data_IF_880087104280
#
_entry.id   IF_880087104280
#
_cell.length_a   1.000
_cell.length_b   1.000
_cell.length_c   1.000
_cell.angle_alpha   90.00
_cell.angle_beta   90.00
_cell.angle_gamma   90.00
#
_symmetry.space_group_name_H-M   'P 1'
#
loop_
_entity.id
_entity.type
_entity.pdbx_description
1 polymer ?
#
# COMPACT_ATOMS: atom_id res chain seq x y z
N UNK A 1 17.06 -27.65 10.17
CA UNK A 1 15.45 -27.41 10.68
C UNK A 1 16.27 -26.09 11.23
N UNK A 2 15.37 -24.95 11.26
CA UNK A 2 16.12 -23.36 11.24
C UNK A 2 14.87 -23.21 12.07
N UNK A 3 14.72 -23.36 13.44
CA UNK A 3 13.81 -22.60 14.66
C UNK A 3 13.93 -20.92 14.68
N UNK A 4 12.98 -20.37 13.83
CA UNK A 4 12.75 -18.87 14.36
C UNK A 4 11.72 -18.89 15.64
N UNK A 5 12.41 -18.16 16.47
CA UNK A 5 11.98 -17.55 18.02
C UNK A 5 11.04 -16.08 17.32
N UNK A 6 9.99 -16.48 17.38
CA UNK A 6 8.77 -15.08 17.64
C UNK A 6 9.25 -14.67 18.57
N UNK A 7 9.73 -13.25 18.75
CA UNK A 7 9.48 -12.49 19.61
C UNK A 7 8.30 -12.59 19.68
N UNK A 8 7.35 -12.69 20.40
CA UNK A 8 5.69 -12.74 20.95
C UNK A 8 5.58 -11.56 21.08
N UNK A 9 5.17 -10.63 20.13
CA UNK A 9 4.37 -8.84 20.75
C UNK A 9 2.82 -9.61 21.27
N UNK A 10 3.14 -10.37 22.69
CA UNK A 10 2.25 -10.19 23.23
C UNK A 10 1.40 -8.53 23.05
N UNK A 11 0.45 -8.39 22.75
CA UNK A 11 -0.58 -7.56 22.45
C UNK A 11 -1.93 -7.66 23.92
N UNK A 12 -1.09 -6.96 24.76
CA UNK A 12 -2.13 -7.23 26.31
C UNK A 12 -3.42 -6.72 25.80
N UNK A 13 -4.32 -6.93 25.51
CA UNK A 13 -5.70 -6.67 25.85
C UNK A 13 -6.03 -6.58 27.19
N UNK A 14 -6.08 -5.08 27.64
CA UNK A 14 -6.40 -4.95 28.97
C UNK A 14 -7.79 -4.80 29.14
N UNK A 15 -8.65 -5.80 28.81
CA UNK A 15 -10.48 -5.90 29.41
C UNK A 15 -10.32 -5.07 30.72
N UNK A 16 -10.69 -3.62 30.83
CA UNK A 16 -11.43 -3.05 31.86
C UNK A 16 -12.34 -3.26 32.25
N UNK A 17 -13.00 -4.33 33.09
CA UNK A 17 -14.17 -4.72 33.80
C UNK A 17 -14.76 -3.63 35.24
N UNK A 18 -14.69 -2.69 34.92
CA UNK A 18 -15.33 -1.95 35.86
C UNK A 18 -16.76 -2.51 36.25
N UNK A 19 -16.70 -3.03 37.70
CA UNK A 19 -17.78 -3.26 38.22
C UNK A 19 -18.36 -2.40 39.12
N UNK A 20 -19.54 -1.91 38.70
CA UNK A 20 -20.23 -0.63 39.53
C UNK A 20 -21.39 -1.03 40.18
N UNK A 21 -22.08 -1.55 40.59
CA UNK A 21 -23.36 -2.04 41.07
C UNK A 21 -24.31 0.10 41.18
N UNK A 22 -25.25 -0.08 40.91
CA UNK A 22 -25.90 1.49 41.37
C UNK A 22 -27.14 1.27 40.08
N UNK A 23 -28.25 1.33 40.90
CA UNK A 23 -29.77 0.97 40.20
C UNK A 23 -30.30 2.46 39.85
N UNK A 24 -30.74 2.69 38.64
CA UNK A 24 -31.69 3.78 38.23
C UNK A 24 -31.81 3.42 36.23
N UNK A 25 -32.83 3.51 36.39
CA UNK A 25 -33.68 3.48 35.02
C UNK A 25 -34.00 4.71 34.33
N UNK A 26 -33.10 4.66 32.73
CA UNK A 26 -33.48 5.69 32.08
C UNK A 26 -32.70 5.36 30.12
N UNK A 27 -34.50 5.46 29.54
CA UNK A 27 -33.99 5.65 28.27
C UNK A 27 -33.01 4.18 27.70
N UNK A 28 -34.04 3.35 26.88
CA UNK A 28 -33.83 2.58 25.67
C UNK A 28 -33.96 3.20 24.52
N UNK A 29 -32.14 3.75 24.18
CA UNK A 29 -31.49 4.16 22.76
C UNK A 29 -31.70 3.07 22.32
N UNK A 30 -32.58 2.89 21.27
CA UNK A 30 -32.44 2.27 19.71
C UNK A 30 -31.34 3.03 19.36
N UNK A 31 -29.93 2.56 19.61
CA UNK A 31 -28.89 2.30 18.68
C UNK A 31 -29.33 1.01 18.23
N UNK A 32 -29.63 1.43 17.05
CA UNK A 32 -29.60 0.76 15.57
C UNK A 32 -28.24 0.84 15.32
N UNK A 33 -27.00 0.19 15.89
CA UNK A 33 -26.17 0.37 15.09
C UNK A 33 -25.71 -0.73 14.32
N UNK A 34 -25.93 -0.40 12.99
CA UNK A 34 -25.77 -1.59 12.14
C UNK A 34 -24.97 -2.23 12.25
N UNK A 35 -24.58 -3.51 12.28
CA UNK A 35 -23.98 -4.17 12.25
C UNK A 35 -22.98 -4.31 11.26
N UNK A 36 -22.12 -3.28 11.60
CA UNK A 36 -20.95 -3.23 9.76
C UNK A 36 -20.45 -4.18 9.59
N UNK A 37 -20.56 -4.76 8.72
CA UNK A 37 -20.47 -6.13 7.72
C UNK A 37 -18.91 -5.94 8.42
N UNK A 38 -18.15 -7.32 8.50
CA UNK A 38 -17.02 -7.48 8.91
C UNK A 38 -16.16 -8.14 7.57
N UNK A 39 -17.09 -7.96 6.40
CA UNK A 39 -16.36 -8.46 5.16
C UNK A 39 -16.03 -7.58 4.08
N UNK A 40 -14.83 -7.46 4.18
CA UNK A 40 -14.38 -6.55 2.87
C UNK A 40 -14.46 -6.89 1.54
N UNK A 41 -14.46 -6.41 0.73
CA UNK A 41 -14.66 -6.77 -1.06
C UNK A 41 -12.94 -6.39 -1.56
N UNK A 42 -12.79 -7.15 -2.28
CA UNK A 42 -11.45 -6.40 -3.62
C UNK A 42 -11.64 -6.53 -4.61
N UNK A 43 -11.54 -5.78 -5.37
CA UNK A 43 -12.12 -5.24 -6.60
C UNK A 43 -11.48 -5.04 -8.01
N UNK A 44 -11.49 -5.11 -9.24
CA UNK A 44 -10.80 -4.99 -9.86
C UNK A 44 -11.45 -4.41 -11.57
N UNK A 45 -10.74 -4.75 -12.44
CA UNK A 45 -12.25 -4.00 -13.90
C UNK A 45 -12.79 -5.77 -14.17
N UNK A 46 -12.34 -6.72 -13.22
CA UNK A 46 -12.64 -8.22 -13.84
C UNK A 46 -14.55 -7.94 -12.85
N UNK A 47 -14.65 -7.41 -12.25
CA UNK A 47 -16.10 -6.85 -11.73
C UNK A 47 -16.49 -5.93 -12.26
N UNK A 48 -16.41 -5.17 -13.59
CA UNK A 48 -16.66 -4.44 -14.44
C UNK A 48 -16.34 -2.97 -13.50
N UNK A 49 -17.22 -1.76 -14.45
CA UNK A 49 -17.23 -0.52 -14.02
C UNK A 49 -18.82 -1.01 -12.86
N UNK A 50 -18.71 0.06 -12.26
CA UNK A 50 -19.80 0.21 -10.87
C UNK A 50 -20.74 1.36 -11.36
N UNK A 51 -22.32 1.14 -11.43
CA UNK A 51 -23.29 1.80 -11.48
C UNK A 51 -23.32 2.73 -10.15
N UNK A 52 -24.24 3.83 -10.27
CA UNK A 52 -24.41 4.29 -8.93
C UNK A 52 -25.25 3.78 -7.83
N UNK A 53 -26.29 2.95 -8.12
CA UNK A 53 -26.84 1.98 -7.58
C UNK A 53 -26.23 0.90 -6.86
N UNK A 54 -25.09 0.13 -7.95
CA UNK A 54 -23.84 -0.64 -6.70
C UNK A 54 -23.22 0.04 -5.99
N UNK A 55 -22.70 0.83 -6.64
CA UNK A 55 -21.96 1.97 -5.49
C UNK A 55 -22.42 2.04 -4.03
N UNK A 56 -23.78 2.83 -3.94
CA UNK A 56 -24.81 3.24 -2.90
C UNK A 56 -25.20 1.71 -2.41
N UNK A 57 -25.51 0.31 -2.94
CA UNK A 57 -25.68 -0.49 -2.12
C UNK A 57 -24.17 -1.32 -1.49
N UNK A 58 -23.34 -1.22 -2.50
CA UNK A 58 -22.02 -1.71 -1.54
C UNK A 58 -21.71 -1.16 -0.37
N UNK A 59 -21.95 0.13 0.04
CA UNK A 59 -22.09 1.18 1.10
C UNK A 59 -22.55 0.59 2.41
N UNK A 60 -23.44 -0.39 1.95
CA UNK A 60 -24.00 -1.49 2.88
C UNK A 60 -23.53 -2.65 3.37
N UNK A 61 -22.79 -3.24 2.24
CA UNK A 61 -22.69 -4.74 2.41
C UNK A 61 -20.62 -4.70 3.04
N UNK A 62 -19.98 -3.78 2.74
CA UNK A 62 -18.49 -3.24 3.46
C UNK A 62 -18.17 -2.28 4.32
N UNK A 63 -17.61 -2.68 5.22
CA UNK A 63 -17.21 -1.55 5.97
C UNK A 63 -16.06 -0.35 5.03
N UNK A 64 -15.15 -1.28 4.02
CA UNK A 64 -14.52 -0.49 2.96
C UNK A 64 -14.33 -2.02 2.35
N UNK A 65 -13.49 -1.23 0.56
CA UNK A 65 -13.57 -1.64 -0.03
C UNK A 65 -11.47 -1.88 -0.64
N UNK A 66 -11.27 -2.64 -1.31
CA UNK A 66 -9.92 -2.67 -1.62
C UNK A 66 -9.45 -2.78 -3.45
N UNK A 67 -9.38 -1.50 -4.08
CA UNK A 67 -9.43 -1.50 -5.52
C UNK A 67 -8.29 -1.70 -5.79
N UNK A 68 -8.09 -2.63 -6.99
CA UNK A 68 -6.79 -2.80 -7.92
C UNK A 68 -6.52 -1.29 -8.16
N UNK A 69 -5.37 -1.19 -8.34
CA UNK A 69 -4.52 0.45 -9.47
C UNK A 69 -4.10 -0.29 -10.43
N UNK A 70 -3.01 -1.07 -10.36
CA UNK A 70 -2.23 -1.71 -11.72
C UNK A 70 -1.70 -3.34 -11.61
N UNK A 71 -1.70 -3.70 -13.11
CA UNK A 71 -0.33 -4.96 -12.90
C UNK A 71 0.67 -4.52 -13.23
N UNK A 72 1.09 -4.40 -12.09
CA UNK A 72 3.18 -3.88 -12.51
C UNK A 72 2.68 -2.11 -13.16
N UNK A 73 3.93 -2.19 -13.44
CA UNK A 73 4.23 -0.04 -13.54
C UNK A 73 3.80 -0.25 -15.17
N UNK A 74 3.37 -1.23 -15.62
CA UNK A 74 3.16 -1.25 -17.34
C UNK A 74 1.23 -1.23 -17.59
N UNK A 75 0.52 -1.44 -16.31
CA UNK A 75 -0.59 -1.83 -16.81
C UNK A 75 -1.62 -0.90 -15.86
N UNK A 76 -2.22 0.14 -15.76
CA UNK A 76 -3.20 0.71 -15.05
C UNK A 76 -4.82 -0.38 -15.05
N UNK A 77 -5.32 -0.54 -14.42
CA UNK A 77 -6.49 -1.32 -14.02
C UNK A 77 -7.43 0.00 -14.60
N UNK A 78 -8.40 -0.90 -16.12
CA UNK A 78 -9.36 -0.25 -16.43
C UNK A 78 -10.53 0.39 -15.97
N UNK A 79 -11.14 0.15 -14.66
CA UNK A 79 -12.14 0.69 -13.97
C UNK A 79 -11.98 1.35 -12.88
N UNK A 80 -10.81 0.91 -12.41
CA UNK A 80 -9.91 1.94 -11.40
C UNK A 80 -10.40 3.65 -11.01
N UNK A 81 -10.25 4.17 -11.60
CA UNK A 81 -10.86 5.43 -12.17
C UNK A 81 -11.99 5.63 -11.69
N UNK A 82 -12.62 5.14 -12.37
CA UNK A 82 -14.30 5.27 -12.36
C UNK A 82 -15.31 4.99 -11.11
N UNK A 83 -14.36 3.44 -10.79
CA UNK A 83 -15.25 2.68 -9.57
C UNK A 83 -14.67 3.67 -8.11
N UNK A 84 -13.25 4.18 -7.95
CA UNK A 84 -12.80 4.85 -7.53
C UNK A 84 -13.96 6.33 -7.03
N UNK A 85 -14.40 6.98 -8.13
CA UNK A 85 -14.79 8.53 -8.04
C UNK A 85 -16.39 8.27 -7.90
N UNK A 86 -17.04 7.11 -8.18
CA UNK A 86 -18.24 6.51 -7.53
C UNK A 86 -18.18 6.31 -5.64
N UNK A 87 -17.06 5.32 -6.09
CA UNK A 87 -16.91 5.11 -4.25
C UNK A 87 -16.65 6.63 -3.06
N UNK A 88 -15.99 7.57 -3.92
CA UNK A 88 -16.03 8.84 -3.56
C UNK A 88 -17.26 9.48 -3.31
N UNK A 89 -17.94 9.42 -4.63
CA UNK A 89 -19.49 10.21 -4.43
C UNK A 89 -20.65 9.48 -3.26
N UNK A 90 -20.37 8.11 -2.83
CA UNK A 90 -21.49 7.54 -2.26
C UNK A 90 -20.46 7.21 -0.61
N UNK A 91 -19.47 7.85 -0.77
CA UNK A 91 -18.95 7.37 0.69
C UNK A 91 -17.85 6.61 1.21
N UNK A 92 -17.60 5.62 0.21
CA UNK A 92 -17.38 4.12 0.30
C UNK A 92 -16.25 4.29 0.90
N UNK A 93 -15.27 4.37 1.92
CA UNK A 93 -13.80 4.24 1.91
C UNK A 93 -13.40 3.53 1.15
N UNK A 94 -11.84 3.26 0.99
CA UNK A 94 -11.30 2.42 -0.20
C UNK A 94 -9.94 2.14 0.58
N UNK A 95 -8.75 1.66 0.62
CA UNK A 95 -7.62 0.87 0.40
C UNK A 95 -7.33 0.54 -1.15
N UNK A 96 -5.99 0.79 -1.51
CA UNK A 96 -6.02 0.26 -2.90
C UNK A 96 -4.71 -0.80 -2.86
N UNK A 97 -4.34 -1.46 -4.19
CA UNK A 97 -3.60 -2.60 -4.20
C UNK A 97 -2.79 -2.87 -5.67
N UNK A 98 -1.92 -3.03 -5.45
CA UNK A 98 -0.65 -3.36 -6.70
C UNK A 98 -0.54 -4.53 -6.57
N UNK A 99 -1.22 -5.23 -8.14
CA UNK A 99 -0.73 -6.55 -8.29
C UNK A 99 0.72 -6.47 -8.58
N UNK A 100 1.78 -6.94 -8.02
CA UNK A 100 3.19 -6.42 -8.11
C UNK A 100 3.95 -7.83 -9.60
N UNK A 101 4.68 -7.29 -10.23
CA UNK A 101 5.02 -7.67 -11.75
C UNK A 101 6.58 -7.53 -11.18
N UNK A 102 7.46 -6.70 -10.17
CA UNK A 102 8.49 -6.33 -9.84
C UNK A 102 9.71 -7.21 -10.39
N UNK A 103 10.74 -6.95 -11.18
CA UNK A 103 11.31 -8.38 -10.79
C UNK A 103 12.86 -7.56 -10.62
N UNK A 104 13.36 -6.89 -9.63
CA UNK A 104 14.20 -5.87 -9.14
C UNK A 104 14.45 -4.93 -7.93
N UNK A 105 14.30 -4.25 -7.11
CA UNK A 105 14.36 -3.71 -5.97
C UNK A 105 14.31 -2.16 -6.77
N UNK A 106 15.30 -1.80 -8.40
CA UNK A 106 14.90 -0.89 -8.96
C UNK A 106 12.89 -0.30 -9.73
N UNK A 107 12.45 -1.79 -10.14
CA UNK A 107 11.84 -2.01 -10.57
C UNK A 107 10.41 -2.04 -9.65
N UNK A 108 10.89 -2.35 -8.52
CA UNK A 108 9.94 -2.32 -6.97
C UNK A 108 9.33 -1.16 -6.51
N UNK A 109 10.72 -0.57 -6.60
CA UNK A 109 10.90 1.11 -6.35
C UNK A 109 9.94 2.01 -7.17
N UNK A 110 9.83 1.76 -8.61
CA UNK A 110 9.06 2.40 -9.73
C UNK A 110 7.49 1.91 -9.26
N UNK A 111 7.02 0.66 -9.16
CA UNK A 111 5.66 0.41 -9.07
C UNK A 111 5.11 0.65 -7.78
N UNK A 112 6.07 0.63 -6.62
CA UNK A 112 5.12 1.62 -5.46
C UNK A 112 5.17 3.24 -6.02
N UNK A 113 6.11 4.01 -6.41
CA UNK A 113 5.66 5.21 -6.99
C UNK A 113 4.72 5.38 -7.82
N UNK A 114 4.33 4.34 -9.17
CA UNK A 114 3.43 4.39 -9.79
C UNK A 114 1.77 4.24 -8.81
N UNK A 115 1.88 2.95 -8.26
CA UNK A 115 0.97 3.00 -7.31
C UNK A 115 0.58 4.65 -6.43
N UNK A 116 1.07 5.35 -6.20
CA UNK A 116 0.78 6.46 -4.97
C UNK A 116 0.94 7.24 -5.93
N UNK A 117 1.43 7.53 -7.18
CA UNK A 117 1.00 8.55 -8.53
C UNK A 117 -0.45 8.46 -8.66
N UNK A 118 -1.07 7.25 -8.67
CA UNK A 118 -2.59 6.74 -9.36
C UNK A 118 -3.41 7.23 -8.41
N UNK A 119 -2.99 6.90 -7.31
CA UNK A 119 -4.00 6.85 -5.71
C UNK A 119 -3.25 7.32 -4.69
N UNK A 120 -3.39 8.31 -4.85
CA UNK A 120 -1.69 9.58 -3.24
C UNK A 120 -3.26 9.79 -2.39
N UNK A 121 -4.78 9.62 -2.33
CA UNK A 121 -5.51 9.58 -1.16
C UNK A 121 -5.98 8.32 -0.66
N UNK A 122 -5.58 7.39 -1.71
CA UNK A 122 -6.58 6.34 -0.88
C UNK A 122 -5.72 6.25 0.71
N UNK A 123 -6.45 5.45 1.15
CA UNK A 123 -6.67 4.97 3.22
C UNK A 123 -5.50 4.57 3.31
N UNK A 124 -5.07 3.40 2.88
CA UNK A 124 -4.14 2.12 2.83
C UNK A 124 -3.66 1.49 1.60
N UNK A 125 -2.65 1.56 1.67
CA UNK A 125 -2.23 0.75 0.29
C UNK A 125 -1.45 -0.88 0.75
N UNK A 126 -1.76 -1.68 -0.51
CA UNK A 126 -1.20 -2.52 -0.57
C UNK A 126 -0.28 -3.57 -1.66
N UNK A 127 0.97 -3.86 -1.35
CA UNK A 127 1.60 -4.88 -2.32
C UNK A 127 0.93 -6.55 -2.24
N UNK A 128 0.53 -6.31 -3.35
CA UNK A 128 -0.28 -7.93 -3.68
C UNK A 128 1.25 -8.31 -4.52
N UNK A 129 1.80 -9.34 -3.73
CA UNK A 129 3.20 -10.33 -4.52
C UNK A 129 2.66 -11.77 -4.23
N UNK A 130 2.85 -12.33 -5.43
CA UNK A 130 1.97 -13.60 -5.51
C UNK A 130 2.98 -14.46 -6.54
N UNK A 131 3.73 -13.77 -7.46
CA UNK A 131 4.51 -14.62 -8.75
C UNK A 131 5.52 -13.56 -8.86
N UNK A 132 6.49 -14.54 -8.80
CA UNK A 132 8.11 -13.98 -8.44
C UNK A 132 8.58 -14.65 -9.92
N UNK A 133 9.04 -13.68 -10.62
CA UNK A 133 9.82 -13.93 -12.16
C UNK A 133 11.58 -13.41 -11.41
N UNK A 134 12.22 -13.90 -10.02
CA UNK A 134 13.28 -13.43 -9.35
C UNK A 134 14.05 -13.82 -8.68
N UNK A 135 14.70 -14.96 -8.52
CA UNK A 135 15.60 -15.48 -7.23
C UNK A 135 14.92 -14.80 -6.01
N UNK A 136 14.93 -15.83 -5.29
CA UNK A 136 13.93 -15.70 -3.32
C UNK A 136 14.95 -14.67 -2.88
N UNK A 137 16.15 -14.56 -3.02
CA UNK A 137 17.63 -13.39 -2.61
C UNK A 137 16.53 -12.09 -3.25
N UNK A 138 17.09 -11.87 -4.35
CA UNK A 138 16.55 -10.48 -4.96
C UNK A 138 15.28 -10.12 -5.24
N UNK A 139 13.78 -11.24 -4.28
CA UNK A 139 12.73 -11.19 -3.82
C UNK A 139 12.07 -10.37 -2.86
N UNK A 140 13.38 -11.22 -1.77
CA UNK A 140 13.15 -9.83 -0.51
C UNK A 140 13.85 -8.88 -0.83
N UNK A 141 14.96 -8.39 -1.07
CA UNK A 141 15.02 -7.10 -1.82
C UNK A 141 14.58 -6.04 -2.27
N UNK A 142 13.96 -6.25 -3.14
CA UNK A 142 12.93 -6.00 -4.23
C UNK A 142 11.37 -5.81 -3.12
N UNK A 143 11.35 -6.48 -2.67
CA UNK A 143 10.18 -6.47 -1.69
C UNK A 143 10.21 -5.64 -0.52
N UNK A 144 11.09 -5.71 0.14
CA UNK A 144 11.50 -4.62 0.99
C UNK A 144 11.42 -3.20 0.49
N UNK A 145 11.99 -2.96 -0.51
CA UNK A 145 12.14 -1.85 -1.49
C UNK A 145 10.98 -0.95 -1.81
N UNK A 146 10.07 -1.97 -2.38
CA UNK A 146 8.59 -1.71 -2.67
C UNK A 146 8.31 -0.84 -1.39
N UNK A 147 8.16 -0.94 -0.08
CA UNK A 147 7.32 -0.91 1.22
C UNK A 147 8.51 0.53 1.43
N UNK A 148 9.78 0.47 1.89
CA UNK A 148 10.39 1.36 1.84
C UNK A 148 10.31 2.88 0.68
N UNK A 149 10.12 2.11 -0.06
CA UNK A 149 10.00 3.67 -1.70
C UNK A 149 8.54 3.99 -1.26
N UNK A 150 7.44 3.74 -0.88
CA UNK A 150 5.99 3.84 -0.40
C UNK A 150 6.06 4.61 0.65
N UNK A 151 6.56 4.29 1.86
CA UNK A 151 6.34 4.92 3.63
C UNK A 151 6.31 6.00 3.15
N UNK A 152 7.99 7.19 2.92
CA UNK A 152 7.74 8.47 3.16
C UNK A 152 6.54 9.44 2.27
N UNK A 153 6.12 8.81 1.14
CA UNK A 153 5.08 9.15 0.35
C UNK A 153 3.54 8.75 1.15
N UNK A 154 3.39 8.27 1.84
CA UNK A 154 2.28 7.84 2.63
C UNK A 154 2.41 8.13 4.10
N UNK A 155 2.91 8.56 4.64
CA UNK A 155 3.12 8.72 5.99
C UNK A 155 2.82 7.41 6.81
N UNK A 156 1.43 7.47 7.93
CA UNK A 156 1.12 6.68 8.13
C UNK A 156 0.19 5.96 8.19
N UNK A 157 -0.13 5.91 6.52
CA UNK A 157 -1.07 5.25 6.56
C UNK A 157 -0.61 3.79 6.19
N UNK A 158 -1.47 2.80 6.44
CA UNK A 158 -1.05 1.58 6.40
C UNK A 158 -0.76 1.30 5.29
N UNK A 159 0.29 0.19 5.39
CA UNK A 159 1.50 -1.00 4.18
C UNK A 159 1.03 -2.24 4.47
N UNK A 160 0.23 -3.01 3.75
CA UNK A 160 -0.10 -3.83 3.92
C UNK A 160 0.69 -5.16 3.02
N UNK A 161 1.20 -6.58 3.35
CA UNK A 161 1.55 -6.69 2.24
C UNK A 161 0.60 -8.36 1.94
N UNK A 162 -0.01 -8.44 0.50
CA UNK A 162 -0.87 -9.55 0.22
C UNK A 162 -0.02 -10.63 -0.63
N UNK A 163 -0.74 -11.91 0.24
CA UNK A 163 -0.19 -13.35 -0.35
C UNK A 163 -1.03 -14.67 0.33
N UNK A 164 -0.57 -15.55 -0.73
CA UNK A 164 -0.97 -16.70 -0.16
C UNK A 164 0.33 -17.31 0.75
N UNK A 165 0.49 -18.11 1.57
CA UNK A 165 0.97 -18.67 2.60
C UNK A 165 2.45 -19.17 2.21
N UNK A 166 2.25 -19.92 1.07
CA UNK A 166 3.70 -20.83 0.73
C UNK A 166 4.41 -19.70 0.35
N UNK A 167 4.23 -18.93 -0.66
CA UNK A 167 4.61 -17.77 -1.34
C UNK A 167 5.44 -16.72 -1.02
N UNK A 168 4.47 -16.16 0.52
CA UNK A 168 5.48 -15.00 1.36
C UNK A 168 6.64 -16.23 1.78
N UNK A 169 5.93 -16.91 2.29
CA UNK A 169 7.69 -17.75 3.27
C UNK A 169 8.48 -17.95 2.31
N UNK A 170 8.92 -18.17 0.98
CA UNK A 170 9.74 -18.58 -0.34
C UNK A 170 10.27 -16.93 -0.66
N UNK A 171 9.45 -16.42 -0.66
CA UNK A 171 9.81 -15.36 -1.55
C UNK A 171 9.80 -13.68 -0.81
N UNK A 172 9.35 -13.62 0.43
CA UNK A 172 9.48 -12.49 1.08
C UNK A 172 9.50 -12.39 2.61
N UNK A 173 10.00 -13.84 2.98
CA UNK A 173 10.50 -14.06 4.29
C UNK A 173 10.86 -12.80 5.19
N UNK A 174 12.48 -12.53 4.65
CA UNK A 174 12.83 -11.57 5.23
C UNK A 174 12.60 -10.20 5.07
N UNK A 175 11.31 -9.53 4.16
CA UNK A 175 10.78 -8.42 4.44
C UNK A 175 9.48 -8.30 4.59
N UNK A 176 8.68 -8.89 5.03
CA UNK A 176 7.51 -9.54 5.22
C UNK A 176 7.29 -7.95 7.12
N UNK A 177 8.61 -8.25 7.88
CA UNK A 177 8.45 -7.26 8.97
C UNK A 177 8.52 -6.01 8.46
N UNK A 178 8.59 -5.76 7.39
CA UNK A 178 8.52 -4.01 7.11
C UNK A 178 7.34 -3.66 7.31
N UNK A 179 5.80 -4.54 6.88
CA UNK A 179 5.27 -3.91 6.48
C UNK A 179 3.92 -3.97 8.00
N UNK A 180 2.93 -3.30 7.46
CA UNK A 180 2.13 -2.88 8.92
C UNK A 180 1.06 -4.58 9.37
N UNK A 181 1.26 -5.04 8.34
CA UNK A 181 -0.01 -6.00 8.28
C UNK A 181 0.10 -7.17 7.20
N UNK A 182 -0.30 -8.36 7.52
CA UNK A 182 -0.46 -9.20 6.12
C UNK A 182 -2.17 -9.68 6.04
N UNK A 183 -2.61 -9.09 4.83
CA UNK A 183 -4.00 -9.42 3.83
C UNK A 183 -3.53 -10.61 3.08
N UNK A 184 -4.04 -12.26 3.77
CA UNK A 184 -3.42 -13.53 3.76
C UNK A 184 -4.43 -14.07 3.53
N UNK A 185 -4.37 -14.76 1.86
CA UNK A 185 -5.13 -15.54 1.46
C UNK A 185 -5.10 -16.91 1.58
N UNK A 186 -6.34 -17.39 2.20
CA UNK A 186 -6.36 -19.17 2.24
C UNK A 186 -7.46 -19.45 2.19
N UNK A 187 -7.97 -20.24 1.07
CA UNK A 187 -9.57 -20.67 0.93
C UNK A 187 -9.57 -21.82 1.96
N UNK A 188 -9.05 -22.06 3.13
CA UNK A 188 -9.48 -22.77 3.85
C UNK A 188 -10.97 -22.38 4.98
N UNK A 189 -11.32 -23.90 4.98
CA UNK A 189 -13.00 -23.45 6.16
C UNK A 189 -12.53 -22.99 7.09
N UNK A 190 -11.28 -23.16 8.21
CA UNK A 190 -11.25 -22.52 9.66
C UNK A 190 -9.90 -21.68 9.14
N UNK A 191 -10.27 -20.72 9.73
CA UNK A 191 -8.74 -19.21 9.56
C UNK A 191 -7.50 -19.90 10.23
N UNK A 192 -6.43 -19.28 9.34
CA UNK A 192 -5.35 -19.93 9.42
C UNK A 192 -5.01 -19.29 10.56
N UNK A 193 -4.44 -19.77 11.64
CA UNK A 193 -3.54 -19.24 12.93
C UNK A 193 -2.66 -18.13 12.70
N UNK A 194 -1.52 -18.18 11.58
CA UNK A 194 -0.27 -17.21 11.30
C UNK A 194 -1.58 -15.84 11.36
N UNK A 195 -0.50 -14.78 12.01
CA UNK A 195 -0.73 -13.27 12.40
C UNK A 195 -1.22 -12.77 10.58
N UNK A 196 -2.44 -12.11 10.65
CA UNK A 196 -3.19 -11.57 9.48
C UNK A 196 -3.55 -10.59 10.12
N UNK A 197 -4.19 -9.36 9.22
CA UNK A 197 -5.15 -8.59 9.36
C UNK A 197 -6.25 -8.72 8.98
N UNK A 198 -6.17 -9.33 7.83
CA UNK A 198 -7.32 -9.23 7.08
C UNK A 198 -6.83 -10.66 6.53
N UNK A 199 -8.54 -11.67 5.94
CA UNK A 199 -8.05 -13.29 5.65
C UNK A 199 -9.04 -12.97 4.31
N UNK A 200 -8.71 -13.23 3.44
CA UNK A 200 -9.60 -13.23 2.34
C UNK A 200 -9.96 -14.71 2.32
N UNK A 201 -10.88 -15.25 2.43
CA UNK A 201 -11.30 -16.42 3.08
C UNK A 201 -11.78 -17.60 1.40
N UNK A 202 -12.24 -16.61 0.52
CA UNK A 202 -12.52 -16.86 -0.89
C UNK A 202 -12.80 -15.80 -2.02
N UNK A 203 -12.72 -16.09 -3.14
CA UNK A 203 -12.72 -16.34 -4.28
C UNK A 203 -14.09 -16.04 -4.94
N UNK A 204 -15.57 -15.99 -4.01
CA UNK A 204 -16.67 -16.73 -4.87
C UNK A 204 -17.72 -16.02 -3.73
N UNK A 205 -17.48 -15.28 -3.03
CA UNK A 205 -18.66 -14.12 -2.33
C UNK A 205 -19.77 -14.05 -3.12
N UNK A 206 -21.00 -14.00 -3.14
CA UNK A 206 -21.53 -13.16 -4.16
C UNK A 206 -22.02 -11.78 -3.16
N UNK A 207 -21.70 -11.21 -4.01
CA UNK A 207 -22.01 -9.84 -3.64
C UNK A 207 -23.37 -9.17 -4.48
N UNK A 208 -24.78 -8.99 -3.30
CA UNK A 208 -25.95 -8.70 -3.66
C UNK A 208 -25.68 -7.06 -4.18
N UNK A 209 -25.20 -6.30 -3.93
CA UNK A 209 -24.40 -5.34 -4.58
C UNK A 209 -24.15 -5.02 -5.71
N UNK A 210 -23.86 -6.11 -6.15
CA UNK A 210 -23.16 -5.76 -7.37
C UNK A 210 -23.21 -7.04 -8.78
N UNK A 211 -24.06 -7.57 -8.14
CA UNK A 211 -24.83 -9.29 -8.93
C UNK A 211 -23.59 -10.02 -9.35
N UNK A 212 -22.33 -10.39 -8.49
CA UNK A 212 -21.54 -10.97 -9.20
C UNK A 212 -20.25 -11.59 -7.86
N UNK A 213 -20.20 -12.90 -7.88
CA UNK A 213 -19.21 -13.46 -7.14
C UNK A 213 -18.09 -12.07 -7.10
N UNK A 214 -17.61 -12.12 -5.97
CA UNK A 214 -16.15 -11.81 -5.57
C UNK A 214 -15.41 -11.96 -4.74
N UNK A 215 -14.11 -11.62 -4.34
CA UNK A 215 -13.03 -11.90 -3.89
C UNK A 215 -13.48 -11.35 -2.35
N UNK A 216 -13.51 -11.76 -0.89
CA UNK A 216 -14.11 -11.39 -0.01
C UNK A 216 -13.43 -11.75 1.45
N UNK A 217 -12.36 -10.82 1.66
CA UNK A 217 -11.87 -10.93 2.99
C UNK A 217 -12.71 -10.93 4.22
N UNK A 218 -12.43 -11.37 5.61
CA UNK A 218 -13.02 -11.02 7.14
C UNK A 218 -11.64 -10.33 8.03
N UNK A 219 -11.88 -8.95 8.46
CA UNK A 219 -11.49 -8.19 9.22
C UNK A 219 -10.72 -8.93 10.78
N UNK A 220 -9.92 -8.84 10.86
CA UNK A 220 -9.19 -9.40 12.59
C UNK A 220 -8.37 -8.03 13.16
N UNK A 221 -8.87 -6.13 11.89
CA UNK A 221 -8.34 -5.37 13.01
C UNK A 221 -9.21 -4.57 12.75
N UNK A 222 -9.31 -3.28 13.63
CA UNK A 222 -10.80 -2.34 13.53
C UNK A 222 -10.81 -1.94 12.54
N UNK A 223 -11.69 -1.58 11.97
CA UNK A 223 -12.06 -0.53 10.40
C UNK A 223 -11.16 1.16 10.66
N UNK A 224 -10.91 1.25 12.07
CA UNK A 224 -10.17 2.58 12.43
C UNK A 224 -8.57 2.26 12.45
N UNK A 225 -8.08 1.29 12.16
CA UNK A 225 -6.63 0.93 12.04
C UNK A 225 -6.20 1.06 10.62
N UNK A 226 -7.04 0.84 9.86
CA UNK A 226 -6.79 0.66 8.00
C UNK A 226 -7.44 2.27 7.79
N UNK A 227 -8.42 3.08 7.82
CA UNK A 227 -8.75 4.23 7.87
C UNK A 227 -7.88 5.74 8.26
N UNK A 228 -7.49 5.20 9.39
CA UNK A 228 -7.14 6.31 9.91
C UNK A 228 -8.57 6.87 11.23
N UNK A 229 -8.41 7.78 12.28
CA UNK A 229 -9.07 8.09 13.13
C UNK A 229 -9.95 9.17 12.38
N UNK A 230 -11.16 9.12 11.84
CA UNK A 230 -11.72 10.90 11.35
C UNK A 230 -12.12 11.42 12.16
N UNK A 231 -11.41 12.74 12.35
CA UNK A 231 -11.38 13.61 13.21
C UNK A 231 -12.84 14.16 13.22
N UNK A 232 -13.86 13.58 13.97
CA UNK A 232 -14.95 14.40 13.95
C UNK A 232 -15.16 15.68 14.24
N UNK A 233 -14.96 16.57 13.26
CA UNK A 233 -15.36 18.31 13.65
C UNK A 233 -16.55 18.04 14.35
N UNK A 234 -16.32 18.51 15.60
CA UNK A 234 -17.60 19.00 16.59
C UNK A 234 -17.84 20.12 15.95
N UNK A 235 -18.47 20.61 15.00
CA UNK A 235 -19.72 21.70 15.07
C UNK A 235 -19.96 22.21 16.14
N UNK A 236 -19.29 23.13 17.25
CA UNK A 236 -20.47 23.32 18.44
C UNK A 236 -21.03 24.77 18.36
N UNK A 237 -22.23 24.37 17.20
CA UNK A 237 -23.07 25.31 16.70
C UNK A 237 -24.73 25.17 17.18
N UNK A 238 -25.08 24.04 18.18
CA UNK A 238 -26.24 24.16 19.06
C UNK A 238 -26.25 24.38 20.19
N UNK A 239 -25.22 25.19 21.05
CA UNK A 239 -25.35 25.69 22.27
C UNK A 239 -26.21 26.92 22.09
N UNK A 240 -27.11 27.37 21.63
CA UNK A 240 -28.01 28.42 21.96
C UNK A 240 -29.69 27.91 21.47
N UNK A 241 -30.23 27.62 22.28
CA UNK A 241 -31.99 27.35 22.41
C UNK A 241 -32.24 27.41 23.97
N UNK A 242 -32.21 28.39 24.46
CA UNK A 242 -32.57 28.84 25.76
C UNK A 242 -33.92 27.51 26.15
N UNK A 243 -34.08 27.09 26.82
CA UNK A 243 -35.47 26.67 27.67
C UNK A 243 -34.91 27.09 28.79
N UNK A 244 -35.68 27.82 29.50
CA UNK A 244 -35.89 28.77 30.56
C UNK A 244 -36.38 27.25 32.07
N UNK A 245 -35.64 27.40 32.68
CA UNK A 245 -36.42 26.49 34.12
C UNK A 245 -35.60 27.07 35.22
N UNK A 246 -36.82 28.12 35.48
CA UNK A 246 -36.49 28.97 36.78
C UNK A 246 -36.28 27.89 37.83
N UNK A 247 -34.98 27.80 39.17
CA UNK A 247 -35.02 27.42 40.13
C UNK A 247 -34.78 28.53 41.51
N UNK A 248 -35.01 28.63 42.08
CA UNK A 248 -35.32 29.00 43.73
C UNK A 248 -33.78 29.11 44.16
N UNK A 249 -33.55 30.35 44.64
CA UNK A 249 -32.80 30.10 46.24
C UNK A 249 -31.66 29.43 47.11
N UNK A 250 -30.81 30.19 46.88
CA UNK A 250 -29.25 29.81 47.98
C UNK A 250 -28.46 30.46 47.16
N UNK A 251 -28.21 31.25 47.92
CA UNK A 251 -27.06 32.34 47.97
C UNK A 251 -25.68 31.87 49.27
N UNK A 252 -24.48 31.62 48.20
CA UNK A 252 -23.02 32.57 49.05
C UNK A 252 -22.12 32.60 48.17
N UNK A 253 -21.46 33.87 47.96
CA UNK A 253 -20.70 34.65 47.76
C UNK A 253 -19.42 34.21 47.65
N UNK A 254 -18.32 33.74 47.01
CA UNK A 254 -16.72 34.15 47.33
C UNK A 254 -16.58 34.30 45.46
N UNK A 255 -15.25 35.68 45.86
CA UNK A 255 -15.21 36.57 44.81
C UNK A 255 -13.53 35.94 44.12
N UNK A 256 -12.76 35.89 43.52
CA UNK A 256 -11.88 35.05 42.51
C UNK A 256 -10.29 36.00 43.10
N UNK A 257 -9.33 34.64 42.90
CA UNK A 257 -8.07 35.07 43.18
C UNK A 257 -7.19 34.53 42.07
N UNK A 258 -7.29 35.72 41.36
CA UNK A 258 -5.96 36.43 40.20
C UNK A 258 -4.80 36.07 40.96
N UNK A 259 -3.94 35.17 40.53
CA UNK A 259 -2.58 34.72 40.37
C UNK A 259 -1.82 34.63 38.72
N UNK A 260 -1.42 36.27 38.48
CA UNK A 260 0.04 36.59 37.52
C UNK A 260 1.25 35.77 37.67
N UNK A 261 1.85 35.63 36.14
CA UNK A 261 3.15 35.39 35.82
C UNK A 261 3.92 34.25 35.41
N UNK A 262 4.23 34.26 34.60
CA UNK A 262 5.39 34.31 33.81
C UNK A 262 6.57 33.19 34.17
N UNK A 263 6.86 32.31 33.77
CA UNK A 263 8.06 31.74 33.60
C UNK A 263 7.93 30.53 32.51
N UNK A 264 8.91 30.31 31.12
CA UNK A 264 10.06 30.44 30.75
C UNK A 264 9.60 30.53 29.38
N UNK A 265 10.29 31.52 28.84
CA UNK A 265 10.76 31.61 27.25
C UNK A 265 12.33 31.25 27.78
N UNK A 266 12.88 30.10 27.45
CA UNK A 266 13.70 29.37 27.36
C UNK A 266 14.11 27.98 26.62
N UNK A 267 13.83 27.58 25.43
CA UNK A 267 13.81 26.54 24.67
C UNK A 267 14.00 27.11 23.43
N UNK A 268 13.95 28.19 22.93
CA UNK A 268 14.18 28.49 20.99
C UNK A 268 15.06 28.81 20.88
N UNK A 269 16.43 29.41 21.71
CA UNK A 269 17.80 29.77 21.28
C UNK A 269 19.23 28.51 21.24
N UNK A 270 18.99 27.38 21.65
CA UNK A 270 20.19 25.92 20.57
C UNK A 270 19.99 25.44 19.98
N UNK A 271 18.84 25.97 18.97
CA UNK A 271 18.70 24.87 17.90
C UNK A 271 19.77 25.98 16.40
N UNK A 272 19.89 27.03 16.71
CA UNK A 272 20.19 27.96 15.69
C UNK A 272 22.27 27.75 15.27
N UNK A 273 22.65 27.74 16.35
CA UNK A 273 24.31 27.47 16.18
C UNK A 273 24.85 26.36 15.42
N UNK A 274 24.30 25.05 15.22
CA UNK A 274 24.50 23.76 14.99
C UNK A 274 24.59 23.85 13.42
N UNK A 275 24.03 24.44 12.60
CA UNK A 275 23.47 24.21 11.20
C UNK A 275 24.43 25.34 10.55
N UNK A 276 25.13 26.03 10.35
CA UNK A 276 25.98 26.56 9.26
C UNK A 276 27.55 25.94 9.80
N UNK A 277 28.23 25.05 10.48
CA UNK A 277 29.34 24.58 10.26
C UNK A 277 29.43 23.38 9.54
N UNK A 278 28.14 22.38 8.95
CA UNK A 278 28.51 21.23 8.29
C UNK A 278 27.91 21.57 7.00
N UNK A 279 28.24 22.90 6.49
CA UNK A 279 27.49 22.89 4.83
C UNK A 279 28.47 23.31 4.31
N UNK A 280 29.77 23.43 4.89
CA UNK A 280 31.17 24.28 3.90
C UNK A 280 32.13 22.60 3.75
N UNK A 281 31.93 21.83 4.40
CA UNK A 281 33.18 20.54 4.27
C UNK A 281 32.34 19.35 2.94
N UNK A 282 30.98 19.44 2.84
CA UNK A 282 30.53 18.26 2.06
C UNK A 282 30.30 18.82 0.41
N UNK A 283 30.46 20.07 0.11
CA UNK A 283 30.60 20.71 -1.66
C UNK A 283 31.70 19.94 -2.04
N UNK A 284 33.22 20.02 -1.14
CA UNK A 284 34.41 19.93 -2.23
C UNK A 284 35.01 18.51 -2.37
N UNK A 285 34.14 17.69 -1.51
CA UNK A 285 34.18 16.20 -2.13
C UNK A 285 33.22 15.27 -3.01
N UNK A 286 32.19 16.10 -3.60
CA UNK A 286 31.00 15.56 -4.13
C UNK A 286 31.84 15.74 -5.63
N UNK A 287 32.36 17.08 -5.90
CA UNK A 287 32.62 17.12 -7.25
C UNK A 287 33.37 16.49 -8.20
N UNK A 288 34.97 16.01 -6.99
CA UNK A 288 35.74 14.88 -7.77
C UNK A 288 35.38 13.59 -8.14
N UNK A 289 34.65 13.56 -7.20
CA UNK A 289 33.96 11.70 -7.35
C UNK A 289 33.05 11.67 -8.84
N UNK A 290 32.25 13.13 -8.98
CA UNK A 290 31.83 12.49 -10.49
C UNK A 290 32.42 12.57 -11.25
N UNK A 291 33.52 13.67 -11.64
CA UNK A 291 34.49 13.59 -13.14
C UNK A 291 34.98 12.34 -13.03
N UNK A 292 35.61 11.85 -11.95
CA UNK A 292 36.14 10.41 -11.92
C UNK A 292 35.36 8.93 -12.84
N UNK A 293 34.04 9.22 -12.42
CA UNK A 293 33.04 8.10 -12.58
C UNK A 293 32.49 8.78 -14.27
N UNK A 294 32.60 9.99 -14.64
CA UNK A 294 31.71 10.23 -16.31
C UNK A 294 33.17 9.27 -17.10
N UNK A 295 34.77 9.99 -17.02
CA UNK A 295 35.71 9.52 -17.38
C UNK A 295 35.85 7.86 -18.08
N UNK A 296 35.34 7.17 -17.02
CA UNK A 296 34.92 5.64 -16.47
C UNK A 296 34.10 5.14 -17.58
N UNK A 297 32.99 5.51 -17.52
CA UNK A 297 31.48 5.18 -18.52
C UNK A 297 31.77 5.71 -20.19
N UNK A 298 32.59 6.48 -20.17
CA UNK A 298 33.18 7.29 -21.38
C UNK A 298 33.90 6.47 -22.43
N UNK A 299 35.09 5.75 -21.68
CA UNK A 299 35.77 4.71 -22.35
C UNK A 299 35.12 3.20 -22.38
N UNK A 300 34.02 2.81 -21.34
CA UNK A 300 33.17 1.53 -21.84
C UNK A 300 32.45 1.20 -22.68
N UNK A 301 32.03 3.13 -23.34
CA UNK A 301 30.85 2.95 -24.26
C UNK A 301 31.36 2.91 -25.14
N UNK A 302 32.50 3.55 -25.62
CA UNK A 302 33.45 2.96 -27.20
C UNK A 302 33.99 1.70 -27.20
N UNK A 303 34.45 0.95 -26.05
CA UNK A 303 34.77 -0.41 -26.69
C UNK A 303 33.34 -1.48 -26.49
N UNK A 304 32.58 -1.04 -25.68
CA UNK A 304 31.08 -1.86 -26.65
C UNK A 304 31.31 -1.30 -27.62
N UNK A 305 30.79 -0.03 -28.78
CA UNK A 305 30.39 0.35 -30.01
C UNK A 305 30.99 -0.72 -31.20
N UNK A 306 32.98 -0.15 -30.64
CA UNK A 306 33.99 -1.44 -31.58
C UNK A 306 33.71 -2.41 -31.54
N UNK A 307 33.02 -3.47 -30.56
CA UNK A 307 32.66 -4.60 -30.49
C UNK A 307 31.32 -5.21 -31.76
N UNK A 308 30.40 -4.54 -31.19
CA UNK A 308 28.97 -4.63 -31.69
C UNK A 308 29.27 -4.33 -33.57
N UNK A 309 30.40 -3.46 -33.91
CA UNK A 309 30.53 -3.18 -35.36
C UNK A 309 31.06 -4.69 -35.68
N UNK A 310 31.93 -5.03 -35.17
CA UNK A 310 32.85 -6.41 -35.68
C UNK A 310 32.28 -7.75 -35.82
N UNK A 311 30.86 -8.03 -34.65
CA UNK A 311 30.52 -8.70 -35.23
C UNK A 311 28.89 -8.66 -36.27
N UNK A 312 28.59 -7.78 -36.31
CA UNK A 312 27.49 -7.33 -37.62
C UNK A 312 28.64 -7.25 -38.94
N UNK A 313 29.29 -7.03 -39.22
CA UNK A 313 30.21 -7.39 -40.55
C UNK A 313 30.81 -8.90 -40.73
N UNK A 314 31.14 -9.55 -39.45
CA UNK A 314 31.15 -10.99 -39.83
C UNK A 314 30.01 -11.51 -39.83
N UNK A 315 28.83 -11.52 -39.51
CA UNK A 315 27.23 -12.17 -39.54
C UNK A 315 27.04 -11.85 -41.60
N UNK A 316 27.51 -10.41 -41.64
CA UNK A 316 27.31 -10.27 -43.52
C UNK A 316 27.48 -11.27 -44.49
N UNK A 317 28.93 -11.29 -44.02
CA UNK A 317 30.09 -12.29 -44.56
C UNK A 317 29.64 -13.95 -44.92
N UNK A 318 28.69 -14.25 -43.65
CA UNK A 318 28.72 -15.77 -43.51
C UNK A 318 26.76 -15.74 -44.67
N UNK A 319 26.70 -14.77 -44.14
CA UNK A 319 25.26 -14.76 -45.52
C UNK A 319 25.47 -14.27 -47.00
N UNK A 320 26.26 -13.78 -47.58
CA UNK A 320 27.01 -13.56 -48.81
C UNK A 320 27.41 -15.01 -48.85
N UNK A 321 28.32 -16.04 -48.61
CA UNK A 321 29.41 -17.17 -48.75
C UNK A 321 27.89 -18.55 -48.85
N UNK A 322 26.62 -18.20 -48.37
CA UNK A 322 25.67 -19.34 -48.42
C UNK A 322 24.93 -18.91 -49.60
N UNK A 323 25.11 -17.57 -50.10
CA UNK A 323 23.74 -17.62 -51.41
C UNK A 323 24.20 -17.78 -52.47
N UNK A 324 26.20 -18.16 -52.71
CA UNK A 324 26.70 -18.65 -53.75
C UNK A 324 26.94 -19.70 -54.13
N UNK A 325 26.85 -20.63 -53.16
CA UNK A 325 26.62 -22.30 -52.93
C UNK A 325 25.61 -22.94 -53.27
N UNK A 326 24.32 -22.04 -53.22
CA UNK A 326 23.36 -22.00 -53.91
C UNK A 326 22.71 -21.94 -55.62
N UNK A 327 23.60 -20.86 -55.74
CA UNK A 327 23.64 -20.70 -57.82
C UNK A 327 24.49 -21.43 -58.30
N UNK A 328 25.29 -22.22 -57.20
CA UNK A 328 26.34 -22.99 -58.29
C UNK A 328 25.89 -24.20 -58.84
N UNK A 329 24.81 -24.83 -57.90
CA UNK A 329 24.40 -26.06 -57.57
C UNK A 329 23.18 -26.38 -58.61
N UNK A 330 22.38 -25.05 -58.73
CA UNK A 330 21.18 -24.84 -59.90
C UNK A 330 21.57 -25.14 -61.37
N UNK A 331 23.10 -24.84 -61.60
CA UNK A 331 23.40 -24.96 -63.32
C UNK A 331 24.71 -26.86 -63.26
N UNK A 332 24.53 -27.69 -62.99
CA UNK A 332 24.75 -28.63 -63.04
C UNK A 332 23.95 -30.07 -63.29
N UNK A 333 22.86 -29.56 -63.80
CA UNK A 333 21.31 -30.87 -63.52
C UNK A 333 20.73 -30.66 -65.29
N UNK A 334 21.63 -30.10 -65.79
CA UNK A 334 21.17 -29.85 -67.36
C UNK A 334 21.70 -30.45 -68.70
N UNK A 335 22.81 -30.82 -68.12
CA UNK A 335 23.68 -31.77 -69.37
C UNK A 335 24.16 -33.24 -69.17
N UNK A 336 23.49 -34.19 -69.16
CA UNK A 336 24.58 -35.10 -69.58
C UNK A 336 22.88 -36.58 -69.68
N UNK A 337 22.83 -36.78 -70.87
CA UNK A 337 22.40 -37.76 -71.60
C UNK A 337 20.81 -37.99 -70.43
#
# INVERSE_FOLDING_TARGET
MIKFRFKSILMTMVASLALTTGVGAIGSFNTHASASSKTVYDLSEWQGRLTNKKAKNLSKEVPFAILRVQYGSSYSDKTFKHNKALLDKYQVPYGVYSFSRYNSSAAAAREARDLYNRAPNAKFYVNDFESASISRRHSNDATAKWVDTLRPLVGSKKILFYSYLSFMKTYASQALSKYDGYWLASYTKNEPSIAHVLWQYTDRHYSSALHKKVDASKLREQKSWFLGTVAKTVNNNDANKGQKVANKQGNTEVKPATASSAKTAKVVKLAAKKAKAKKATFKKTTAKKHVKKAKKHVKKVTHHKKKHVKKSVKKHHKKKHVKKVHHKKKHHKKHVA
#
